data_IF_935948513534
#
_entry.id   IF_935948513534
#
_cell.length_a   1.000
_cell.length_b   1.000
_cell.length_c   1.000
_cell.angle_alpha   90.00
_cell.angle_beta   90.00
_cell.angle_gamma   90.00
#
_symmetry.space_group_name_H-M   'P 1'
#
loop_
_entity.id
_entity.type
_entity.pdbx_description
1 polymer ?
#
# COMPACT_ATOMS: atom_id res chain seq x y z
N UNK A 1 7.00 22.01 -0.26
CA UNK A 1 7.41 21.08 -0.13
C UNK A 1 6.20 20.01 -0.48
N UNK A 2 6.38 18.89 -0.82
CA UNK A 2 5.43 18.22 -1.49
C UNK A 2 6.00 16.64 -0.28
N UNK A 3 4.57 16.98 0.37
CA UNK A 3 4.39 15.78 1.63
C UNK A 3 3.33 14.43 1.00
N UNK A 4 4.36 13.55 0.40
CA UNK A 4 4.15 12.28 -0.51
C UNK A 4 3.28 11.98 0.91
N UNK A 5 2.25 11.16 0.83
CA UNK A 5 0.97 10.76 1.91
C UNK A 5 1.60 9.03 1.41
N UNK A 6 2.28 8.07 2.74
CA UNK A 6 2.66 6.93 2.53
C UNK A 6 1.97 5.69 3.06
N UNK A 7 1.37 4.79 1.88
CA UNK A 7 0.71 3.85 2.50
C UNK A 7 0.59 2.13 2.50
N UNK A 8 0.26 1.55 3.34
CA UNK A 8 0.55 0.25 3.29
C UNK A 8 -0.74 0.10 3.37
N UNK A 9 -0.53 -1.01 2.36
CA UNK A 9 -2.19 -2.09 1.58
C UNK A 9 -2.13 -3.12 2.69
N UNK A 10 -3.19 -3.29 3.24
CA UNK A 10 -3.31 -4.66 3.80
C UNK A 10 -5.10 -5.70 3.27
N UNK A 11 -4.43 -6.82 2.68
CA UNK A 11 -5.29 -7.34 1.82
C UNK A 11 -5.07 -8.68 1.44
N UNK A 12 -5.91 -9.79 1.72
CA UNK A 12 -5.92 -11.25 1.63
C UNK A 12 -5.98 -11.77 -0.19
N UNK A 13 -6.35 -10.66 -1.02
CA UNK A 13 -6.22 -11.51 -2.32
C UNK A 13 -4.76 -10.55 -2.68
N UNK A 14 -3.95 -11.17 -3.61
CA UNK A 14 -2.39 -11.37 -4.52
C UNK A 14 -3.09 -10.20 -5.22
N UNK A 15 -4.40 -10.01 -5.95
CA UNK A 15 -4.66 -9.58 -7.07
C UNK A 15 -4.97 -8.23 -6.82
N UNK A 16 -5.69 -8.07 -5.83
CA UNK A 16 -6.19 -6.70 -5.00
C UNK A 16 -5.29 -6.03 -4.40
N UNK A 17 -4.11 -6.62 -3.52
CA UNK A 17 -2.79 -6.00 -3.20
C UNK A 17 -2.29 -5.12 -4.94
N UNK A 18 -1.76 -5.85 -5.99
CA UNK A 18 -1.04 -5.57 -7.16
C UNK A 18 -2.32 -4.12 -7.72
N UNK A 19 -3.58 -4.91 -8.29
CA UNK A 19 -4.37 -3.52 -8.18
C UNK A 19 -4.26 -2.16 -7.65
N UNK A 20 -4.73 -2.76 -6.48
CA UNK A 20 -4.86 -1.04 -5.39
C UNK A 20 -3.28 -0.39 -5.14
N UNK A 21 -2.21 -1.03 -5.95
CA UNK A 21 -0.74 -0.33 -5.74
C UNK A 21 -0.68 0.37 -6.95
N UNK A 22 -1.45 -0.22 -7.70
CA UNK A 22 -1.26 0.18 -9.42
C UNK A 22 -2.26 1.87 -9.31
N UNK A 23 -3.24 1.85 -8.95
CA UNK A 23 -4.35 2.50 -8.64
C UNK A 23 -3.79 3.63 -7.97
N UNK A 24 -3.19 3.13 -6.62
CA UNK A 24 -3.12 4.14 -5.95
C UNK A 24 -1.44 5.27 -6.13
N UNK A 25 -0.83 4.63 -6.64
CA UNK A 25 0.44 4.88 -7.48
C UNK A 25 0.16 5.63 -8.69
N UNK A 26 -0.58 5.66 -9.13
CA UNK A 26 -1.16 6.59 -9.95
C UNK A 26 -1.59 8.42 -9.90
N UNK A 27 -1.18 8.68 -8.39
CA UNK A 27 -1.31 9.77 -7.92
C UNK A 27 0.02 10.06 -7.50
N UNK A 28 0.21 11.12 -7.93
CA UNK A 28 2.20 11.94 -8.20
C UNK A 28 2.11 11.91 -5.96
N UNK A 29 0.56 12.22 -5.38
CA UNK A 29 1.06 13.02 -3.93
C UNK A 29 1.22 11.64 -3.21
N UNK A 30 0.88 10.16 -3.72
CA UNK A 30 0.94 8.69 -2.88
C UNK A 30 1.71 8.10 -3.05
N UNK A 31 2.52 7.79 -2.11
CA UNK A 31 3.73 6.08 -2.41
C UNK A 31 3.02 5.06 -1.14
N UNK A 32 3.03 4.09 -2.19
CA UNK A 32 2.90 2.93 -1.34
C UNK A 32 4.22 2.24 -0.80
N UNK A 33 4.15 2.10 -0.03
CA UNK A 33 5.58 1.28 1.13
C UNK A 33 5.68 0.25 1.30
N UNK A 34 4.53 -0.39 0.87
CA UNK A 34 4.47 -1.94 1.33
C UNK A 34 3.47 -2.19 1.34
N UNK A 35 2.87 -4.21 0.96
CA UNK A 35 1.90 -4.31 1.24
C UNK A 35 1.61 -6.21 2.04
N UNK A 36 0.81 -6.28 2.71
CA UNK A 36 0.68 -7.46 3.60
C UNK A 36 -0.61 -8.12 3.41
N UNK A 37 -0.22 -9.36 3.20
CA UNK A 37 -1.85 -10.38 3.29
C UNK A 37 -2.84 -10.60 4.10
N UNK A 38 -2.03 -10.14 5.71
CA UNK A 38 -3.45 -9.76 6.69
C UNK A 38 -2.36 -9.11 7.78
N UNK A 39 -3.44 -8.95 8.74
CA UNK A 39 -3.10 -7.85 9.78
C UNK A 39 -1.74 -7.85 10.51
N UNK A 40 -1.38 -9.39 10.47
CA UNK A 40 -0.42 -9.40 11.75
C UNK A 40 0.68 -9.38 10.95
N UNK A 41 1.30 -9.31 9.63
CA UNK A 41 2.05 -9.22 8.44
C UNK A 41 1.87 -7.41 8.35
N UNK A 42 1.09 -6.76 8.09
CA UNK A 42 0.76 -5.33 8.01
C UNK A 42 1.22 -4.51 9.68
N UNK A 43 1.23 -5.10 10.62
CA UNK A 43 1.55 -4.25 11.76
C UNK A 43 3.32 -4.94 11.98
N UNK A 44 3.46 -5.54 11.57
CA UNK A 44 5.03 -6.31 11.17
C UNK A 44 5.80 -4.60 10.67
N UNK A 45 4.99 -4.11 10.05
CA UNK A 45 5.55 -3.05 8.63
C UNK A 45 5.50 -1.43 9.43
N UNK A 46 4.71 -1.46 10.24
CA UNK A 46 4.87 -0.16 10.74
C UNK A 46 5.35 -0.03 11.94
#
# INVERSE_FOLDING_TARGET
MNHKISVLIIDDSAFMRKSLSIMLESDPDIKVVGTARNGLEGLDLV
#
